data_IF_661553206222
#
_entry.id   IF_661553206222
#
_cell.length_a   1.000
_cell.length_b   1.000
_cell.length_c   1.000
_cell.angle_alpha   90.00
_cell.angle_beta   90.00
_cell.angle_gamma   90.00
#
_symmetry.space_group_name_H-M   'P 1'
#
loop_
_entity.id
_entity.type
_entity.pdbx_description
1 polymer ?
#
# COMPACT_ATOMS: atom_id res chain seq x y z
N UNK A 1 6.68 -18.53 3.85
CA UNK A 1 7.10 -16.95 4.56
C UNK A 1 8.27 -16.26 3.57
N UNK A 2 7.79 -15.00 3.94
CA UNK A 2 8.77 -14.22 2.70
C UNK A 2 9.85 -13.41 3.87
N UNK A 3 11.43 -13.48 3.50
CA UNK A 3 12.16 -12.96 4.54
C UNK A 3 12.87 -11.45 3.25
N UNK A 4 12.56 -10.32 3.96
CA UNK A 4 13.31 -8.91 3.13
C UNK A 4 14.58 -8.52 3.48
N UNK A 5 15.39 -8.58 3.32
CA UNK A 5 16.43 -7.59 3.21
C UNK A 5 16.51 -6.20 2.90
N UNK A 6 16.53 -5.54 3.21
CA UNK A 6 16.31 -4.13 2.80
C UNK A 6 17.82 -3.68 2.92
N UNK A 7 18.69 -3.48 2.19
CA UNK A 7 19.92 -2.96 1.10
C UNK A 7 19.94 -1.87 1.15
N UNK A 8 18.88 -0.85 0.69
CA UNK A 8 18.85 0.59 0.98
C UNK A 8 17.30 0.87 0.89
N UNK A 9 17.83 1.66 1.77
CA UNK A 9 16.34 2.80 2.94
C UNK A 9 15.80 3.63 2.14
N UNK A 10 16.40 4.42 1.57
CA UNK A 10 16.13 5.39 0.61
C UNK A 10 15.10 5.07 -0.37
N UNK A 11 15.66 3.88 -1.09
CA UNK A 11 15.05 3.91 -2.55
C UNK A 11 13.94 2.33 -2.00
N UNK A 12 13.79 2.36 -0.56
CA UNK A 12 12.76 1.21 -0.31
C UNK A 12 11.44 1.86 0.17
N UNK A 13 10.79 1.53 -0.70
CA UNK A 13 9.13 1.52 -0.41
C UNK A 13 7.71 0.92 0.52
N UNK A 14 8.01 0.18 1.76
CA UNK A 14 7.51 -0.42 2.37
C UNK A 14 5.86 -0.68 2.03
N UNK A 15 5.10 0.39 2.07
CA UNK A 15 3.74 0.20 1.82
C UNK A 15 3.63 -0.51 0.31
N UNK A 16 4.10 0.32 -1.01
CA UNK A 16 3.89 0.07 -2.16
C UNK A 16 4.29 -1.92 -2.10
N UNK A 17 5.79 -2.30 -1.78
CA UNK A 17 6.00 -3.64 -1.54
C UNK A 17 4.69 -4.41 -0.92
N UNK A 18 4.22 -3.80 -0.05
CA UNK A 18 3.03 -4.70 0.70
C UNK A 18 2.25 -4.69 -0.38
N UNK A 19 1.27 -3.75 -1.15
CA UNK A 19 0.28 -3.79 -2.35
C UNK A 19 0.81 -4.64 -3.14
N UNK A 20 1.77 -4.92 -3.65
CA UNK A 20 2.26 -5.82 -5.00
C UNK A 20 1.92 -7.25 -4.09
N UNK A 21 2.46 -7.46 -3.05
CA UNK A 21 2.19 -8.90 -2.14
C UNK A 21 0.65 -8.91 -1.89
N UNK A 22 -0.08 -7.99 -1.71
CA UNK A 22 -1.41 -8.26 -1.64
C UNK A 22 -1.95 -9.01 -2.75
N UNK A 23 -1.20 -7.89 -4.28
CA UNK A 23 -1.73 -8.50 -5.12
C UNK A 23 -1.46 -9.81 -5.93
N UNK A 24 -0.72 -10.11 -5.34
CA UNK A 24 0.24 -11.56 -6.02
C UNK A 24 -0.24 -12.41 -5.08
N UNK A 25 0.00 -12.46 -3.59
CA UNK A 25 -0.77 -13.77 -2.59
C UNK A 25 -2.70 -13.60 -3.12
N UNK A 26 -3.25 -12.54 -3.31
CA UNK A 26 -5.08 -12.62 -4.05
C UNK A 26 -4.69 -13.70 -5.22
N UNK A 27 -4.09 -13.38 -6.19
CA UNK A 27 -3.95 -13.80 -7.69
C UNK A 27 -3.79 -14.71 -7.82
N UNK A 28 -2.77 -15.40 -6.71
CA UNK A 28 -2.34 -17.01 -7.02
C UNK A 28 -3.07 -17.80 -5.49
N UNK A 29 -3.66 -17.61 -4.62
CA UNK A 29 -3.98 -17.78 -3.22
C UNK A 29 -5.51 -17.55 -3.16
N UNK A 30 -6.65 -17.33 -3.93
CA UNK A 30 -7.41 -16.57 -3.81
C UNK A 30 -8.74 -17.55 -3.09
N UNK A 31 -8.49 -18.56 -2.55
CA UNK A 31 -9.46 -19.09 -1.74
C UNK A 31 -9.01 -19.27 -0.28
N UNK A 32 -7.81 -18.99 0.42
CA UNK A 32 -6.56 -18.96 1.32
C UNK A 32 -6.75 -17.56 1.71
N UNK A 33 -6.46 -17.04 0.66
CA UNK A 33 -6.22 -15.41 1.06
C UNK A 33 -7.31 -14.37 1.56
N UNK A 34 -7.44 -13.98 2.89
CA UNK A 34 -8.13 -13.15 3.23
C UNK A 34 -8.01 -12.13 3.12
N UNK A 35 -8.90 -10.89 2.90
CA UNK A 35 -8.76 -8.74 3.43
C UNK A 35 -9.48 -8.80 4.59
N UNK A 36 -8.66 -9.72 5.54
CA UNK A 36 -9.73 -9.85 7.12
C UNK A 36 -8.77 -8.15 7.89
N UNK A 37 -9.33 -7.08 8.58
CA UNK A 37 -8.71 -6.25 9.27
C UNK A 37 -8.15 -5.19 7.67
N UNK A 38 -8.25 -5.37 6.59
CA UNK A 38 -7.28 -4.74 5.93
C UNK A 38 -7.87 -3.05 5.74
N UNK A 39 -9.19 -3.38 5.58
CA UNK A 39 -10.34 -1.71 5.55
C UNK A 39 -9.83 -0.81 6.70
N UNK A 40 -9.65 -1.51 8.01
CA UNK A 40 -8.99 -0.84 9.53
C UNK A 40 -7.97 -0.58 9.21
N UNK A 41 -6.66 -1.39 8.77
CA UNK A 41 -5.16 -1.17 8.58
C UNK A 41 -4.94 0.26 7.89
N UNK A 42 -5.66 0.53 6.38
CA UNK A 42 -5.74 1.00 5.97
C UNK A 42 -5.91 2.29 5.78
N UNK A 43 -7.65 2.62 6.19
CA UNK A 43 -8.23 3.16 6.39
C UNK A 43 -9.22 3.74 5.51
N UNK A 44 -9.49 2.88 4.61
CA UNK A 44 -10.57 2.74 3.37
C UNK A 44 -10.56 1.21 3.27
N UNK A 45 -11.47 0.89 2.83
CA UNK A 45 -12.01 -0.01 1.78
C UNK A 45 -11.73 -0.13 0.35
N UNK A 46 -11.31 0.71 0.02
CA UNK A 46 -11.03 1.18 -1.78
C UNK A 46 -9.72 0.35 -2.20
N UNK A 47 -9.19 -0.24 -1.44
CA UNK A 47 -7.83 -0.92 -1.59
C UNK A 47 -8.13 -2.15 -1.36
N UNK A 48 -8.77 -3.06 -0.51
CA UNK A 48 -9.77 -4.36 -0.80
C UNK A 48 -10.55 -4.15 -2.06
N UNK A 49 -11.38 -3.44 -2.55
CA UNK A 49 -12.45 -3.00 -3.65
C UNK A 49 -11.64 -3.18 -4.69
N UNK A 50 -10.63 -2.71 -5.15
CA UNK A 50 -9.77 -2.86 -6.02
C UNK A 50 -9.06 -3.85 -6.31
N UNK A 51 -7.96 -4.52 -5.49
CA UNK A 51 -7.81 -6.00 -5.29
C UNK A 51 -9.11 -7.45 -5.20
N UNK A 52 -9.89 -6.86 -5.07
CA UNK A 52 -10.97 -8.29 -4.75
C UNK A 52 -11.63 -8.28 -6.98
N UNK A 53 -11.16 -7.01 -7.32
CA UNK A 53 -11.22 -6.72 -9.09
C UNK A 53 -10.11 -7.06 -9.99
N UNK A 54 -9.07 -7.75 -9.21
CA UNK A 54 -7.76 -8.18 -9.59
C UNK A 54 -6.79 -7.10 -10.29
N UNK A 55 -7.68 -5.79 -9.99
CA UNK A 55 -6.70 -4.50 -10.39
C UNK A 55 -4.68 -4.67 -9.84
N UNK A 56 -3.93 -4.27 -10.83
CA UNK A 56 -2.99 -4.16 -10.77
C UNK A 56 -2.60 -3.65 -9.89
N UNK A 57 -1.52 -3.85 -8.90
CA UNK A 57 -1.22 -2.77 -7.41
C UNK A 57 -0.62 -1.45 -7.91
N UNK A 58 -0.07 -1.18 -9.08
CA UNK A 58 0.25 0.23 -9.22
C UNK A 58 -0.87 1.03 -10.00
N UNK A 59 -1.63 0.56 -10.18
CA UNK A 59 -3.05 0.96 -10.21
C UNK A 59 -3.83 1.74 -8.66
N UNK A 60 -3.63 0.54 -7.44
CA UNK A 60 -3.83 0.85 -6.26
C UNK A 60 -3.37 1.91 -5.54
N UNK A 61 -1.78 2.23 -6.18
CA UNK A 61 -1.21 2.74 -5.49
C UNK A 61 -0.89 4.16 -5.98
N UNK A 62 -1.29 4.44 -7.55
CA UNK A 62 -1.57 5.68 -8.15
C UNK A 62 -2.07 6.54 -7.51
N UNK A 63 -3.03 5.97 -7.13
CA UNK A 63 -4.48 6.87 -6.31
C UNK A 63 -4.16 7.12 -5.24
N UNK A 64 -3.16 6.91 -4.42
CA UNK A 64 -2.47 7.73 -3.15
C UNK A 64 -1.46 8.74 -3.63
N UNK A 65 -0.74 8.40 -4.70
CA UNK A 65 0.06 9.84 -4.98
C UNK A 65 0.00 11.23 -4.86
N UNK A 66 -1.49 11.53 -5.48
CA UNK A 66 -1.90 12.73 -4.95
C UNK A 66 -2.56 13.78 -3.47
N UNK A 67 -2.77 12.64 -2.80
CA UNK A 67 -3.33 11.96 -1.34
C UNK A 67 -1.96 12.61 -0.59
N UNK A 68 -0.87 11.51 -0.98
CA UNK A 68 0.03 11.73 -0.01
C UNK A 68 0.98 13.34 -0.60
N UNK A 69 0.87 13.26 -1.80
CA UNK A 69 1.09 15.24 -1.99
C UNK A 69 0.48 16.22 -1.47
N UNK A 70 -0.54 16.02 -1.47
CA UNK A 70 -1.34 16.93 -0.77
C UNK A 70 -1.24 17.14 1.01
N UNK A 71 -0.92 15.88 1.62
CA UNK A 71 -0.75 15.87 2.64
C UNK A 71 0.52 15.86 3.27
N UNK A 72 2.33 16.13 2.28
CA UNK A 72 3.05 16.72 2.77
C UNK A 72 3.31 17.99 2.73
N UNK A 73 2.38 18.77 1.84
CA UNK A 73 1.71 20.49 1.57
C UNK A 73 1.44 20.69 2.76
N UNK A 74 0.32 19.59 3.58
CA UNK A 74 -0.04 20.37 4.37
C UNK A 74 0.19 19.93 5.67
N UNK A 75 1.65 19.15 6.13
CA UNK A 75 2.21 19.12 6.98
C UNK A 75 3.38 19.77 7.03
N UNK A 76 3.50 20.47 6.14
CA UNK A 76 4.88 21.38 5.74
C UNK A 76 4.80 22.44 7.09
N UNK A 77 3.57 23.36 7.21
CA UNK A 77 3.71 24.56 8.18
C UNK A 77 3.81 24.06 9.63
N UNK A 78 3.52 22.29 10.31
CA UNK A 78 3.43 21.86 11.55
C UNK A 78 4.85 21.58 11.66
N UNK A 79 5.92 21.31 10.47
CA UNK A 79 6.93 20.72 10.80
C UNK A 79 7.91 21.11 11.62
N UNK A 80 8.50 20.64 12.95
CA UNK A 80 9.38 20.70 14.21
C UNK A 80 10.72 20.94 13.82
N UNK A 81 11.27 20.02 12.50
CA UNK A 81 12.53 19.11 12.37
C UNK A 81 12.99 19.23 10.31
N UNK A 82 13.94 19.69 10.47
CA UNK A 82 13.90 19.39 8.79
C UNK A 82 14.11 17.95 8.65
#
# INVERSE_FOLDING_TARGET
>A
GLYCVVTDREAFQPVRMVIHLAELLHRFHTREFTFDRIDTLVGTERVRVLLEQFAPAEAIIAEWEEEETGFRERRAPFLLYE
#
